data_IF_540183622418
#
_entry.id   IF_540183622418
#
_cell.length_a   1.000
_cell.length_b   1.000
_cell.length_c   1.000
_cell.angle_alpha   90.00
_cell.angle_beta   90.00
_cell.angle_gamma   90.00
#
_symmetry.space_group_name_H-M   'P 1'
#
loop_
_entity.id
_entity.type
_entity.pdbx_description
1 polymer ?
#
# COMPACT_ATOMS: atom_id res chain seq x y z
N UNK A 1 13.11 -7.78 13.84
CA UNK A 1 12.13 -6.39 14.17
C UNK A 1 10.72 -7.03 14.10
N UNK A 2 9.80 -6.58 15.20
CA UNK A 2 8.82 -6.76 15.04
C UNK A 2 7.81 -6.23 14.03
N UNK A 3 6.96 -6.47 13.74
CA UNK A 3 6.11 -5.95 12.42
C UNK A 3 5.64 -5.03 12.95
N UNK A 4 5.37 -4.39 13.92
CA UNK A 4 4.74 -2.81 14.54
C UNK A 4 6.37 -1.86 14.25
N UNK A 5 7.28 -2.45 14.71
CA UNK A 5 8.47 -1.72 14.64
C UNK A 5 8.55 -1.20 12.52
N UNK A 6 8.47 -2.54 11.82
CA UNK A 6 8.73 -1.75 10.49
C UNK A 6 7.55 -0.39 10.06
N UNK A 7 5.90 -0.59 10.68
CA UNK A 7 5.49 0.24 10.84
C UNK A 7 5.98 1.33 11.41
N UNK A 8 6.45 1.93 12.66
CA UNK A 8 7.01 2.86 13.11
C UNK A 8 8.23 3.13 13.29
N UNK A 9 9.28 2.68 12.87
CA UNK A 9 10.33 3.03 12.65
C UNK A 9 10.78 2.48 10.99
N UNK A 10 10.61 1.90 10.14
CA UNK A 10 10.81 1.33 8.93
C UNK A 10 10.11 2.35 7.70
N UNK A 11 8.83 2.92 7.96
CA UNK A 11 7.72 3.64 7.24
C UNK A 11 7.44 5.03 7.56
N UNK A 12 6.78 4.78 8.67
CA UNK A 12 6.09 6.13 9.36
C UNK A 12 7.75 7.14 10.06
N UNK A 13 8.38 6.57 10.61
CA UNK A 13 9.71 7.29 11.15
C UNK A 13 10.81 7.66 9.97
N UNK A 14 10.65 7.47 8.99
CA UNK A 14 11.32 8.43 8.05
C UNK A 14 10.86 9.12 7.72
N UNK A 15 9.67 9.91 7.83
CA UNK A 15 9.10 11.10 7.84
C UNK A 15 8.24 10.99 5.79
N UNK A 16 8.40 10.01 5.32
CA UNK A 16 8.32 10.00 3.76
C UNK A 16 6.67 9.03 3.80
N UNK A 17 6.24 8.63 4.50
CA UNK A 17 4.68 8.03 4.99
C UNK A 17 4.38 9.06 6.38
N UNK A 18 3.22 8.90 6.45
CA UNK A 18 2.52 9.62 7.77
C UNK A 18 1.53 8.79 8.55
N UNK A 19 1.26 7.48 7.71
CA UNK A 19 0.41 6.31 7.92
C UNK A 19 0.65 4.88 7.26
N UNK A 20 0.73 4.16 7.76
CA UNK A 20 1.46 2.47 7.61
C UNK A 20 0.65 1.17 8.22
N UNK A 21 0.02 0.42 7.38
CA UNK A 21 -0.53 -0.82 7.96
C UNK A 21 0.21 -1.88 7.11
N UNK A 22 0.68 -2.98 7.80
CA UNK A 22 0.92 -4.21 7.28
C UNK A 22 -0.03 -5.38 7.35
N UNK A 23 -0.60 -6.23 6.41
CA UNK A 23 -1.12 -7.07 6.25
C UNK A 23 -0.65 -8.30 5.59
N UNK A 24 -1.36 -9.50 5.68
CA UNK A 24 -0.79 -10.74 5.44
C UNK A 24 -1.48 -10.55 3.66
N UNK A 25 -0.67 -11.83 2.91
CA UNK A 25 -0.94 -11.43 1.71
C UNK A 25 -2.40 -11.82 1.07
N UNK A 26 -3.19 -12.08 2.12
CA UNK A 26 -4.72 -12.36 1.59
C UNK A 26 -5.20 -11.82 1.84
N UNK A 27 -4.71 -10.09 2.79
CA UNK A 27 -5.38 -9.06 3.09
C UNK A 27 -6.41 -9.11 4.30
N UNK A 28 -6.74 -10.59 4.64
CA UNK A 28 -7.54 -10.67 5.74
C UNK A 28 -7.14 -10.68 7.25
N UNK A 29 -5.53 -10.44 7.46
CA UNK A 29 -4.89 -10.45 8.54
C UNK A 29 -4.36 -8.95 8.76
N UNK A 30 -4.17 -8.47 9.63
CA UNK A 30 -3.94 -7.34 9.93
C UNK A 30 -2.62 -7.74 10.91
N UNK A 31 -1.21 -7.26 10.88
CA UNK A 31 0.18 -7.66 11.53
C UNK A 31 0.41 -6.51 12.08
N UNK A 32 0.17 -5.51 11.60
CA UNK A 32 0.66 -3.89 12.26
C UNK A 32 0.19 -2.90 12.13
N UNK A 33 -0.01 -1.78 12.40
CA UNK A 33 -0.88 -0.80 11.97
C UNK A 33 -0.64 0.43 12.31
N UNK A 34 -0.13 1.58 12.29
CA UNK A 34 0.01 2.73 13.22
C UNK A 34 -1.45 3.34 13.11
N UNK A 35 -1.34 4.38 14.45
CA UNK A 35 -2.29 4.55 15.39
C UNK A 35 -3.51 5.51 14.61
N UNK A 36 -4.67 5.17 14.69
CA UNK A 36 -5.71 5.89 13.85
C UNK A 36 -5.88 5.98 12.27
N UNK A 37 -5.10 4.83 11.69
CA UNK A 37 -4.72 3.99 10.31
C UNK A 37 -6.03 3.30 10.13
N UNK A 38 -7.06 2.67 10.11
CA UNK A 38 -7.82 1.52 9.74
C UNK A 38 -8.20 1.65 8.07
N UNK A 39 -8.20 0.10 7.41
CA UNK A 39 -8.12 -0.06 6.52
C UNK A 39 -9.39 -1.13 7.08
N UNK A 40 -10.31 -1.31 5.94
CA UNK A 40 -11.67 -2.15 6.55
C UNK A 40 -11.48 -2.86 5.11
N UNK A 41 -12.14 -4.17 6.00
CA UNK A 41 -11.70 -5.25 5.22
C UNK A 41 -12.18 -5.03 4.15
N UNK A 42 -13.89 -4.48 3.59
CA UNK A 42 -14.02 -4.72 2.23
C UNK A 42 -13.12 -3.73 1.41
N UNK A 43 -12.11 -2.74 2.14
CA UNK A 43 -11.11 -2.05 1.25
C UNK A 43 -9.66 -2.50 0.74
N UNK A 44 -9.23 -3.85 1.69
CA UNK A 44 -8.12 -4.71 1.47
C UNK A 44 -8.84 -5.75 0.47
N UNK A 45 -10.34 -5.86 0.72
CA UNK A 45 -10.68 -6.85 -0.55
C UNK A 45 -10.44 -6.05 -1.92
N UNK A 46 -10.71 -5.29 -1.53
CA UNK A 46 -10.52 -4.44 -3.31
C UNK A 46 -8.87 -4.56 -3.65
N UNK A 47 -8.13 -4.00 -2.65
CA UNK A 47 -6.22 -4.35 -2.89
C UNK A 47 -6.50 -5.54 -3.02
N UNK A 48 -6.93 -6.45 -2.26
CA UNK A 48 -6.80 -8.18 -3.08
C UNK A 48 -6.79 -8.27 -4.32
N UNK A 49 -8.21 -7.96 -4.58
CA UNK A 49 -8.97 -7.81 -6.13
C UNK A 49 -8.24 -7.54 -7.16
N UNK A 50 -7.40 -6.38 -6.87
CA UNK A 50 -6.97 -5.39 -7.78
C UNK A 50 -5.55 -6.21 -8.31
N UNK A 51 -5.05 -6.93 -7.46
CA UNK A 51 -3.87 -7.88 -7.15
C UNK A 51 -3.81 -8.61 -8.40
N UNK A 52 -4.76 -9.45 -8.19
CA UNK A 52 -5.61 -10.67 -8.87
C UNK A 52 -5.89 -10.34 -10.30
N UNK A 53 -5.92 -8.89 -10.53
CA UNK A 53 -6.85 -8.46 -12.22
C UNK A 53 -5.86 -8.54 -12.96
N UNK A 54 -5.95 -9.28 -13.73
CA UNK A 54 -4.79 -9.47 -15.07
C UNK A 54 -4.96 -8.19 -16.00
N UNK A 55 -5.79 -7.59 -15.74
CA UNK A 55 -6.30 -6.00 -16.46
C UNK A 55 -6.59 -6.75 -17.55
N UNK A 56 -7.90 -5.71 -18.60
CA UNK A 56 -8.63 -5.89 -20.07
C UNK A 56 -7.89 -6.46 -20.91
N UNK A 57 -8.33 -6.29 -22.14
CA UNK A 57 -7.28 -6.50 -23.14
C UNK A 57 -5.60 -5.76 -23.72
N UNK A 58 -6.01 -4.27 -23.07
CA UNK A 58 -5.20 -3.55 -23.36
C UNK A 58 -4.09 -3.32 -21.63
N UNK A 59 -4.36 -4.23 -20.79
CA UNK A 59 -3.47 -4.82 -19.72
C UNK A 59 -3.90 -3.11 -18.80
N UNK A 60 -5.32 -2.69 -18.87
CA UNK A 60 -5.82 -1.92 -17.41
C UNK A 60 -6.51 -2.47 -16.85
N UNK A 61 -6.08 -2.71 -15.11
CA UNK A 61 -6.72 -3.17 -14.48
C UNK A 61 -7.93 -2.15 -14.04
N UNK A 62 -9.23 -2.91 -14.00
CA UNK A 62 -10.24 -2.30 -12.82
C UNK A 62 -10.29 -0.95 -11.92
N UNK A 63 -9.23 -1.43 -11.18
CA UNK A 63 -9.18 -0.30 -10.18
C UNK A 63 -9.26 1.00 -10.64
N UNK A 64 -7.66 1.09 -11.99
CA UNK A 64 -7.72 2.57 -12.99
C UNK A 64 -8.36 3.11 -13.71
N UNK A 65 -9.72 2.38 -13.43
CA UNK A 65 -10.99 2.98 -13.90
C UNK A 65 -12.14 3.50 -12.71
N UNK A 66 -11.68 2.60 -11.53
CA UNK A 66 -13.02 3.17 -10.71
C UNK A 66 -12.29 3.80 -8.96
N UNK A 67 -11.11 3.11 -9.28
CA UNK A 67 -10.22 4.07 -7.98
C UNK A 67 -9.78 2.86 -6.52
N UNK A 68 -9.32 3.61 -5.61
CA UNK A 68 -9.37 2.28 -4.40
C UNK A 68 -10.10 3.21 -3.51
N UNK A 69 -10.79 2.68 -2.34
CA UNK A 69 -10.47 2.97 -1.10
C UNK A 69 -9.78 2.27 -0.27
N UNK A 70 -9.43 3.57 0.59
CA UNK A 70 -8.61 3.45 1.87
C UNK A 70 -8.65 4.30 2.86
N UNK A 71 -8.78 3.65 4.28
CA UNK A 71 -9.23 4.56 5.34
C UNK A 71 -10.49 5.35 5.49
N UNK A 72 -11.89 5.01 4.61
CA UNK A 72 -12.62 5.53 4.39
C UNK A 72 -12.68 6.94 2.83
N UNK A 73 -11.39 7.07 2.94
CA UNK A 73 -11.07 8.13 1.15
C UNK A 73 -10.89 7.24 -0.04
N UNK A 74 -11.67 8.23 -0.95
CA UNK A 74 -11.26 7.78 -2.53
C UNK A 74 -9.59 8.18 -2.98
N UNK A 75 -9.61 7.09 -3.69
CA UNK A 75 -8.25 7.35 -4.53
C UNK A 75 -7.77 7.00 -6.20
N UNK A 76 -7.37 7.79 -6.33
CA UNK A 76 -7.40 7.71 -8.35
C UNK A 76 -6.11 7.12 -8.28
N UNK A 77 -6.12 5.85 -9.12
CA UNK A 77 -4.99 5.22 -9.59
C UNK A 77 -4.16 5.18 -10.31
N UNK A 78 -3.00 5.75 -10.48
CA UNK A 78 -2.30 5.99 -11.33
C UNK A 78 -1.26 4.86 -11.19
N UNK A 79 -0.75 3.88 -11.17
CA UNK A 79 0.18 2.71 -11.10
C UNK A 79 -0.72 1.60 -10.79
N UNK A 80 -1.04 0.24 -11.52
CA UNK A 80 -1.43 -0.91 -10.86
C UNK A 80 -0.28 -2.17 -11.89
N UNK A 81 -0.01 -2.90 -11.05
CA UNK A 81 1.01 -4.24 -11.27
C UNK A 81 0.76 -5.24 -10.56
N UNK A 82 1.40 -6.10 -10.52
CA UNK A 82 1.50 -7.42 -9.72
C UNK A 82 2.02 -6.95 -8.81
N UNK A 83 2.74 -6.33 -8.34
CA UNK A 83 3.41 -5.66 -6.95
C UNK A 83 3.14 -4.14 -6.76
N UNK A 84 2.83 -3.35 -6.96
CA UNK A 84 2.99 -2.12 -6.93
C UNK A 84 1.16 -1.21 -7.25
N UNK A 85 0.96 -0.41 -6.19
CA UNK A 85 -0.56 0.23 -6.51
C UNK A 85 -0.30 1.48 -6.11
N UNK A 86 -0.45 2.66 -6.74
CA UNK A 86 -0.12 4.03 -5.85
C UNK A 86 -1.21 4.88 -6.55
N UNK A 87 -1.76 5.12 -5.70
CA UNK A 87 -2.85 6.22 -5.57
C UNK A 87 -2.53 7.28 -5.33
N UNK A 88 -3.66 8.58 -5.66
CA UNK A 88 -4.15 9.71 -5.07
C UNK A 88 -5.11 10.42 -5.16
N UNK A 89 -5.02 11.28 -3.83
CA UNK A 89 -6.50 12.11 -3.58
C UNK A 89 -5.80 13.34 -3.47
N UNK A 90 -6.19 14.65 -4.72
CA UNK A 90 -5.53 15.73 -4.45
C UNK A 90 -3.82 15.51 -4.81
N UNK A 91 -2.99 15.90 -3.22
CA UNK A 91 -1.71 15.98 -2.90
C UNK A 91 -0.97 14.54 -2.35
N UNK A 92 -2.25 14.28 -1.44
CA UNK A 92 -2.17 13.60 -0.55
C UNK A 92 -1.83 11.76 -1.77
N UNK A 93 -1.55 10.61 -1.20
CA UNK A 93 -1.23 9.49 -2.14
C UNK A 93 -1.01 8.24 -1.54
N UNK A 94 -1.54 7.38 -1.48
CA UNK A 94 -1.00 6.34 -1.35
C UNK A 94 0.08 5.57 -1.86
N UNK A 95 0.76 4.62 -1.33
CA UNK A 95 1.74 3.42 -1.84
C UNK A 95 1.57 1.76 -1.37
N UNK A 96 1.07 1.14 -1.98
CA UNK A 96 0.65 -0.17 -1.71
C UNK A 96 1.94 -1.14 -2.12
N UNK A 97 2.16 -1.76 -2.12
CA UNK A 97 3.40 -2.64 -2.45
C UNK A 97 3.14 -4.45 -1.78
N UNK A 98 3.03 -5.21 -2.75
CA UNK A 98 2.96 -6.63 -2.51
C UNK A 98 4.25 -7.42 -2.20
N UNK A 99 4.55 -7.96 -1.31
CA UNK A 99 5.59 -8.87 -1.32
C UNK A 99 5.39 -10.55 -1.26
N UNK A 100 6.14 -11.30 -0.85
CA UNK A 100 5.93 -12.65 -0.97
C UNK A 100 4.83 -12.93 0.14
N UNK A 101 4.40 -12.93 1.01
CA UNK A 101 3.68 -12.75 2.12
C UNK A 101 3.25 -12.05 2.89
N UNK A 102 3.19 -10.24 2.55
CA UNK A 102 2.78 -9.23 3.11
C UNK A 102 2.24 -8.44 1.63
N UNK A 103 1.56 -7.65 2.65
CA UNK A 103 0.84 -6.05 1.59
C UNK A 103 1.56 -5.19 2.78
N UNK A 104 2.02 -4.15 1.95
CA UNK A 104 2.32 -2.93 2.61
C UNK A 104 1.51 -1.26 2.31
N UNK A 105 0.62 -0.88 2.94
CA UNK A 105 -0.72 0.06 2.56
C UNK A 105 -0.19 0.94 3.23
N UNK A 106 0.65 1.85 2.93
CA UNK A 106 0.86 3.59 3.05
C UNK A 106 0.18 4.56 2.77
N UNK A 107 0.11 5.54 3.71
CA UNK A 107 -0.52 7.11 2.73
C UNK A 107 0.81 7.80 3.11
N UNK A 108 1.26 8.89 2.21
CA UNK A 108 1.93 9.84 2.73
C UNK A 108 1.06 11.39 2.25
N UNK A 109 1.51 12.13 3.12
CA UNK A 109 0.69 13.86 2.88
C UNK A 109 1.25 14.51 2.07
N UNK A 110 0.51 15.79 1.76
CA UNK A 110 0.98 16.45 0.70
C UNK A 110 2.27 17.23 0.43
N UNK A 111 3.07 16.83 1.90
CA UNK A 111 4.15 18.03 1.97
C UNK A 111 5.45 16.98 1.35
N UNK A 112 5.14 15.41 1.36
CA UNK A 112 5.93 14.70 0.88
C UNK A 112 5.89 14.20 -0.57
N UNK A 113 6.74 14.20 -1.29
CA UNK A 113 7.16 14.45 -2.82
C UNK A 113 6.57 12.48 -3.18
N UNK A 114 5.79 11.92 -3.77
CA UNK A 114 5.27 11.02 -4.08
C UNK A 114 6.31 10.15 -4.28
N UNK A 115 7.62 10.35 -5.12
CA UNK A 115 8.66 9.49 -5.66
C UNK A 115 9.55 8.84 -4.27
N UNK A 116 9.51 9.88 -3.35
CA UNK A 116 10.13 9.38 -1.68
C UNK A 116 9.32 8.80 -0.88
N UNK A 117 8.04 8.67 -1.06
CA UNK A 117 7.32 7.87 -0.42
C UNK A 117 7.38 6.79 -1.45
N UNK A 118 7.16 6.56 -2.10
CA UNK A 118 7.49 5.23 -3.07
C UNK A 118 8.62 4.22 -2.91
N UNK A 119 9.75 4.96 -3.32
CA UNK A 119 11.02 4.27 -2.57
C UNK A 119 11.11 4.13 -1.31
N UNK A 120 10.41 4.65 -0.41
CA UNK A 120 10.78 3.87 0.72
C UNK A 120 9.90 2.77 1.47
N UNK A 121 8.98 2.81 0.43
CA UNK A 121 8.09 1.23 0.74
C UNK A 121 8.67 0.27 -0.28
N UNK A 122 8.73 0.70 -1.33
CA UNK A 122 9.56 -0.23 -2.37
C UNK A 122 10.63 -0.97 -1.59
N UNK A 123 11.48 -0.08 -1.14
CA UNK A 123 12.63 -0.65 -0.11
C UNK A 123 12.81 -1.49 0.48
N UNK A 124 11.66 -1.50 2.15
CA UNK A 124 10.84 -2.18 2.83
C UNK A 124 10.57 -3.54 1.77
N UNK A 125 10.14 -3.40 1.09
CA UNK A 125 9.49 -4.54 0.42
C UNK A 125 10.34 -5.45 -0.23
N UNK A 126 11.31 -4.27 -0.72
CA UNK A 126 12.76 -5.69 -1.22
C UNK A 126 13.34 -6.32 0.09
N UNK A 127 13.33 -5.63 1.06
CA UNK A 127 14.53 -6.24 2.02
C UNK A 127 13.63 -7.59 2.82
N UNK A 128 12.15 -7.64 3.24
CA UNK A 128 11.15 -8.57 3.04
C UNK A 128 11.58 -9.89 2.11
N UNK A 129 11.38 -9.23 1.08
CA UNK A 129 11.17 -10.39 0.06
C UNK A 129 12.66 -11.58 0.36
N UNK A 130 13.80 -10.27 0.27
CA UNK A 130 15.29 -11.09 1.21
C UNK A 130 15.60 -11.80 2.03
N UNK A 131 14.48 -11.55 2.88
CA UNK A 131 14.18 -12.05 4.17
C UNK A 131 13.22 -13.31 4.29
N UNK A 132 12.42 -13.47 3.27
CA UNK A 132 11.67 -14.59 3.15
C UNK A 132 9.82 -14.49 3.07
N UNK A 133 10.01 -12.92 3.20
CA UNK A 133 8.18 -12.35 3.23
C UNK A 133 7.91 -11.50 2.26
#
# INVERSE_FOLDING_TARGET
MSWQAYVDTSLVGTGNVDKAAIFNSEGNSVWAASAGFTVAPNEMAEIVTAYKDKGDANGIKAVQSSGLHVAGDKYIVLKADERSLYGKKGKEGLVIVKTTQAILVTHYPETVQPGAAANTVEQLADYLIGVGY
#
